data_IF_487835670799
#
_entry.id   IF_487835670799
#
_cell.length_a   1.000
_cell.length_b   1.000
_cell.length_c   1.000
_cell.angle_alpha   90.00
_cell.angle_beta   90.00
_cell.angle_gamma   90.00
#
_symmetry.space_group_name_H-M   'P 1'
#
loop_
_entity.id
_entity.type
_entity.pdbx_description
1 polymer ?
#
# COMPACT_ATOMS: atom_id res chain seq x y z
N UNK A 1 -1.89 -17.46 -21.97
CA UNK A 1 -1.93 -17.39 -19.96
C UNK A 1 -0.68 -16.77 -19.13
N UNK A 2 0.51 -16.29 -19.71
CA UNK A 2 1.36 -15.76 -19.28
C UNK A 2 1.49 -14.30 -18.37
N UNK A 3 0.25 -13.64 -19.05
CA UNK A 3 0.15 -12.49 -18.65
C UNK A 3 -0.16 -12.18 -17.10
N UNK A 4 -1.44 -12.70 -16.74
CA UNK A 4 -1.95 -12.35 -15.39
C UNK A 4 -1.10 -12.18 -14.69
N UNK A 5 0.00 -13.60 -14.28
CA UNK A 5 1.04 -14.06 -13.20
C UNK A 5 1.75 -12.72 -12.71
N UNK A 6 2.34 -12.65 -14.39
CA UNK A 6 3.23 -11.43 -14.09
C UNK A 6 3.08 -10.01 -14.29
N UNK A 7 1.54 -9.61 -14.69
CA UNK A 7 0.88 -8.67 -13.70
C UNK A 7 0.31 -8.77 -12.41
N UNK A 8 -0.08 -9.31 -11.48
CA UNK A 8 0.37 -9.89 -10.41
C UNK A 8 1.39 -9.89 -9.45
N UNK A 9 2.70 -9.99 -10.16
CA UNK A 9 3.91 -9.90 -9.50
C UNK A 9 3.99 -8.76 -9.39
N UNK A 10 4.22 -7.50 -10.68
CA UNK A 10 4.65 -6.31 -10.38
C UNK A 10 3.33 -5.30 -9.68
N UNK A 11 2.11 -5.99 -9.38
CA UNK A 11 1.22 -5.31 -8.43
C UNK A 11 1.91 -5.08 -7.12
N UNK A 12 1.66 -6.88 -6.60
CA UNK A 12 2.51 -6.61 -5.43
C UNK A 12 4.01 -6.35 -5.19
N UNK A 13 4.67 -6.08 -6.13
CA UNK A 13 6.19 -5.45 -6.18
C UNK A 13 5.90 -4.04 -5.96
N UNK A 14 4.74 -3.64 -6.78
CA UNK A 14 4.94 -1.85 -6.65
C UNK A 14 3.78 -1.55 -5.04
N UNK A 15 3.28 -2.91 -3.84
CA UNK A 15 2.81 -2.53 -2.84
C UNK A 15 3.98 -2.93 -1.71
N UNK A 16 4.42 -3.65 -2.50
CA UNK A 16 5.74 -3.75 -1.35
C UNK A 16 6.70 -2.48 -1.41
N UNK A 17 7.03 -1.68 -2.72
CA UNK A 17 8.06 -0.21 -2.59
C UNK A 17 6.99 0.54 -2.05
N UNK A 18 5.90 0.76 -2.09
CA UNK A 18 5.21 1.86 -1.85
C UNK A 18 4.89 1.43 -0.02
N UNK A 19 4.87 0.10 0.97
CA UNK A 19 4.54 0.01 2.44
C UNK A 19 6.26 0.18 2.61
N UNK A 20 7.36 0.15 2.01
CA UNK A 20 8.75 0.78 1.98
C UNK A 20 9.09 1.55 1.97
N UNK A 21 8.47 2.58 1.40
CA UNK A 21 8.89 4.19 1.27
C UNK A 21 7.73 4.67 2.69
N UNK A 22 6.97 4.46 2.95
CA UNK A 22 5.56 4.33 3.85
C UNK A 22 6.64 4.25 4.97
N UNK A 23 7.20 3.41 5.73
CA UNK A 23 7.76 2.99 6.68
C UNK A 23 8.58 3.94 7.75
N UNK A 24 8.18 5.11 7.25
CA UNK A 24 9.21 6.36 8.72
C UNK A 24 8.63 6.13 9.83
N UNK A 25 9.99 6.19 10.56
CA UNK A 25 9.94 5.85 12.13
C UNK A 25 9.34 7.25 12.57
N UNK A 26 9.36 6.69 13.72
CA UNK A 26 8.66 8.16 14.76
C UNK A 26 9.62 9.12 15.08
N UNK A 27 10.66 8.68 15.22
CA UNK A 27 11.97 9.70 15.23
C UNK A 27 12.02 10.40 14.04
N UNK A 28 11.88 10.12 13.21
CA UNK A 28 12.11 11.17 11.53
C UNK A 28 10.54 11.75 11.72
N UNK A 29 9.51 11.75 12.13
CA UNK A 29 8.40 12.62 12.70
C UNK A 29 8.47 13.43 13.33
N UNK A 30 9.14 13.18 14.91
CA UNK A 30 9.32 13.55 16.21
C UNK A 30 10.56 13.54 16.58
N UNK A 31 11.79 14.34 16.08
CA UNK A 31 13.25 13.71 16.10
C UNK A 31 13.59 14.32 17.64
N UNK A 32 12.90 15.19 18.40
CA UNK A 32 12.84 15.41 19.81
C UNK A 32 11.81 15.80 20.27
N UNK A 33 11.67 15.99 21.36
CA UNK A 33 9.88 16.25 22.53
C UNK A 33 9.16 17.23 21.94
N UNK A 34 10.28 18.17 21.53
CA UNK A 34 9.25 20.01 21.15
C UNK A 34 9.17 20.13 19.98
N UNK A 35 9.85 19.13 18.98
CA UNK A 35 10.12 19.60 17.46
C UNK A 35 9.09 18.61 16.54
N UNK A 36 7.73 19.04 15.95
CA UNK A 36 7.75 18.29 14.88
C UNK A 36 8.49 18.34 13.39
N UNK A 37 8.45 17.61 12.83
CA UNK A 37 9.14 17.60 11.43
C UNK A 37 8.05 17.69 10.61
N UNK A 38 7.28 18.75 10.30
CA UNK A 38 6.44 18.96 9.68
C UNK A 38 7.01 18.55 7.85
N UNK A 39 7.75 18.55 7.28
CA UNK A 39 8.18 18.16 6.19
C UNK A 39 8.16 16.97 6.13
N UNK A 40 8.47 16.13 7.32
CA UNK A 40 8.93 14.33 7.49
C UNK A 40 7.29 14.24 7.42
N UNK A 41 6.29 14.55 7.95
CA UNK A 41 4.60 14.56 8.09
C UNK A 41 4.20 14.78 6.54
N UNK A 42 4.42 15.41 6.03
CA UNK A 42 3.50 15.67 4.48
C UNK A 42 4.22 14.89 3.76
N UNK A 43 5.94 13.82 3.57
CA UNK A 43 5.94 13.16 3.60
C UNK A 43 5.55 11.52 3.76
N UNK A 44 5.19 11.60 4.90
CA UNK A 44 4.39 10.23 5.06
C UNK A 44 2.73 9.88 4.67
N UNK A 45 2.85 11.55 5.03
CA UNK A 45 1.28 11.56 4.32
C UNK A 45 1.25 10.94 2.72
N UNK A 46 1.55 11.54 2.00
CA UNK A 46 2.09 11.44 0.26
C UNK A 46 2.27 10.12 0.34
N UNK A 47 3.36 9.27 1.19
CA UNK A 47 3.81 7.85 0.80
C UNK A 47 2.49 6.75 1.06
N UNK A 48 1.39 7.41 2.16
CA UNK A 48 0.39 6.50 2.63
C UNK A 48 -0.25 6.78 1.62
N UNK A 49 -0.92 8.00 0.70
CA UNK A 49 -1.49 8.19 -0.37
C UNK A 49 -1.21 7.31 -1.66
N UNK A 50 0.03 7.24 -2.04
CA UNK A 50 1.14 6.06 -3.12
C UNK A 50 0.48 4.59 -2.45
N UNK A 51 0.70 4.45 -1.11
CA UNK A 51 0.32 2.83 -0.78
C UNK A 51 -1.14 2.18 -0.60
N UNK A 52 -1.61 3.74 -0.64
CA UNK A 52 -3.51 2.91 -0.64
C UNK A 52 -3.99 3.15 -2.18
N UNK A 53 -3.27 3.55 -2.90
CA UNK A 53 -3.62 3.56 -4.13
C UNK A 53 -2.76 1.73 -4.67
N UNK A 54 -1.74 1.90 -4.51
CA UNK A 54 -1.07 0.86 -4.77
C UNK A 54 -2.11 -0.56 -4.44
N UNK A 55 -2.44 -0.79 -3.10
CA UNK A 55 -3.27 -1.74 -2.73
C UNK A 55 -4.70 -1.76 -3.45
N UNK A 56 -5.38 -0.44 -3.82
CA UNK A 56 -6.10 -0.43 -4.43
C UNK A 56 -6.52 -1.68 -6.02
N UNK A 57 -5.04 -1.21 -6.44
CA UNK A 57 -5.19 -1.63 -7.81
C UNK A 57 -4.54 -3.14 -7.74
N UNK A 58 -3.81 -3.58 -6.37
CA UNK A 58 -4.08 -5.04 -6.10
C UNK A 58 -5.40 -5.56 -5.76
N UNK A 59 -6.33 -5.23 -5.21
CA UNK A 59 -7.84 -5.78 -5.00
C UNK A 59 -8.75 -5.44 -6.11
N UNK A 60 -8.12 -4.40 -7.19
CA UNK A 60 -9.10 -4.01 -8.25
C UNK A 60 -8.83 -5.16 -9.48
N UNK A 61 -7.52 -5.59 -9.11
CA UNK A 61 -7.24 -6.82 -10.19
C UNK A 61 -7.32 -8.21 -9.60
N UNK A 62 -7.49 -8.45 -8.48
CA UNK A 62 -7.76 -9.42 -7.50
C UNK A 62 -9.20 -9.71 -7.25
N UNK A 63 -10.20 -8.82 -7.48
CA UNK A 63 -11.55 -8.67 -7.77
C UNK A 63 -12.01 -9.28 -9.87
N UNK A 64 -11.02 -8.70 -10.36
CA UNK A 64 -11.50 -8.84 -11.72
C UNK A 64 -11.18 -10.14 -12.13
N UNK A 65 -9.79 -10.89 -11.73
CA UNK A 65 -9.21 -12.24 -12.15
C UNK A 65 -10.33 -13.14 -10.98
N UNK A 66 -10.77 -13.31 -10.40
CA UNK A 66 -11.36 -14.00 -9.50
C UNK A 66 -13.15 -14.03 -9.74
N UNK A 67 -13.61 -12.88 -10.21
CA UNK A 67 -14.91 -12.36 -10.15
C UNK A 67 -15.19 -12.50 -8.78
N UNK A 68 -14.80 -12.04 -7.96
CA UNK A 68 -15.34 -11.43 -6.76
C UNK A 68 -15.26 -10.07 -6.12
N UNK A 69 -16.36 -9.84 -5.26
CA UNK A 69 -16.59 -8.29 -4.90
C UNK A 69 -15.73 -8.07 -3.90
N UNK A 70 -15.44 -6.59 -3.39
CA UNK A 70 -14.63 -6.74 -2.11
C UNK A 70 -14.99 -6.76 -0.73
N UNK A 71 -16.12 -6.90 -0.81
CA UNK A 71 -16.60 -7.62 0.21
C UNK A 71 -16.26 -9.11 0.56
N UNK A 72 -16.24 -9.88 -0.12
CA UNK A 72 -16.04 -11.32 -0.82
C UNK A 72 -14.40 -11.20 -0.56
N UNK A 73 -13.35 -10.70 -1.15
CA UNK A 73 -12.15 -10.68 -0.76
C UNK A 73 -11.80 -10.25 0.55
N UNK A 74 -12.71 -9.35 0.96
CA UNK A 74 -12.41 -9.00 3.17
C UNK A 74 -12.64 -10.13 3.78
N UNK A 75 -13.72 -10.95 3.37
CA UNK A 75 -13.34 -12.06 4.52
C UNK A 75 -13.10 -13.47 4.18
N UNK A 76 -12.30 -13.47 3.17
CA UNK A 76 -10.85 -14.14 2.26
C UNK A 76 -10.20 -14.34 3.35
N UNK A 77 -9.68 -12.82 3.70
CA UNK A 77 -8.65 -12.65 4.08
C UNK A 77 -8.36 -12.56 5.35
N UNK A 78 -9.19 -12.52 6.04
CA UNK A 78 -9.83 -12.92 7.45
C UNK A 78 -9.46 -14.37 8.09
N UNK A 79 -9.46 -14.93 7.14
CA UNK A 79 -9.03 -16.71 7.40
C UNK A 79 -7.59 -16.64 7.56
#
# INVERSE_FOLDING_TARGET
MSSTIEEARLLVEAVRAAARRHAMSWGELVPDALTVNTAAEAAEEAAYAEMAVAKRALRDHICATYGISLPELGSLAML
#
